data_IF_634412069156
#
_entry.id   IF_634412069156
#
_cell.length_a   1.000
_cell.length_b   1.000
_cell.length_c   1.000
_cell.angle_alpha   90.00
_cell.angle_beta   90.00
_cell.angle_gamma   90.00
#
_symmetry.space_group_name_H-M   'P 1'
#
loop_
_entity.id
_entity.type
_entity.pdbx_description
1 polymer ?
#
# COMPACT_ATOMS: atom_id res chain seq x y z
N UNK A 1 26.52 -0.44 8.16
CA UNK A 1 25.89 -1.42 7.70
C UNK A 1 25.47 -0.30 6.19
N UNK A 2 26.03 -1.35 4.99
CA UNK A 2 25.35 -0.61 3.75
C UNK A 2 24.29 -0.54 2.99
N UNK A 3 23.90 0.59 3.21
CA UNK A 3 22.07 0.70 2.82
C UNK A 3 21.90 0.53 1.25
N UNK A 4 21.60 -0.16 1.11
CA UNK A 4 21.40 -0.94 -0.94
C UNK A 4 20.05 -0.38 -1.25
N UNK A 5 20.56 1.06 -1.12
CA UNK A 5 19.12 2.08 -1.83
C UNK A 5 19.33 1.72 -3.38
N UNK A 6 18.18 1.68 -4.14
CA UNK A 6 18.78 1.68 -5.23
C UNK A 6 17.42 2.50 -5.79
N UNK A 7 17.52 3.84 -7.29
CA UNK A 7 16.56 4.69 -7.64
C UNK A 7 16.87 4.27 -8.95
N UNK A 8 15.31 3.94 -9.75
CA UNK A 8 15.17 3.76 -11.15
C UNK A 8 14.47 5.24 -11.62
N UNK A 9 15.12 5.96 -12.88
CA UNK A 9 13.96 6.85 -13.79
C UNK A 9 13.95 6.34 -14.95
N UNK A 10 12.76 5.88 -14.74
CA UNK A 10 12.02 5.14 -16.71
C UNK A 10 12.02 6.19 -17.55
N UNK A 11 12.41 7.57 -17.03
CA UNK A 11 12.54 8.61 -18.21
C UNK A 11 13.63 8.16 -19.53
N UNK A 12 14.44 7.89 -18.73
CA UNK A 12 15.65 7.17 -19.58
C UNK A 12 15.31 5.68 -20.55
N UNK A 13 15.01 6.06 -21.26
CA UNK A 13 14.54 4.73 -22.41
C UNK A 13 16.07 3.43 -22.57
N UNK A 14 17.01 3.84 -22.42
CA UNK A 14 17.93 3.21 -23.00
C UNK A 14 19.10 2.67 -21.84
N UNK A 15 18.05 2.60 -20.66
CA UNK A 15 19.17 1.58 -19.20
C UNK A 15 18.52 0.44 -18.82
N UNK A 16 19.33 -0.87 -19.26
CA UNK A 16 19.07 -1.79 -19.12
C UNK A 16 18.88 -2.72 -17.97
N UNK A 17 17.85 -2.29 -17.43
CA UNK A 17 17.38 -2.42 -15.82
C UNK A 17 18.25 -4.15 -15.34
N UNK A 18 17.33 -5.21 -16.09
CA UNK A 18 17.45 -6.55 -16.40
C UNK A 18 18.86 -6.76 -16.17
N UNK A 19 19.85 -6.27 -17.23
CA UNK A 19 21.34 -6.56 -16.82
C UNK A 19 21.50 -5.90 -15.34
N UNK A 20 21.57 -4.75 -15.75
CA UNK A 20 22.52 -4.01 -14.04
C UNK A 20 21.92 -4.58 -12.91
N UNK A 21 20.80 -5.72 -12.92
CA UNK A 21 20.24 -5.78 -11.34
C UNK A 21 19.74 -7.35 -11.99
N UNK A 22 20.81 -8.42 -12.86
CA UNK A 22 20.92 -9.92 -12.50
C UNK A 22 21.46 -10.70 -11.55
N UNK A 23 22.39 -9.05 -10.66
CA UNK A 23 23.35 -9.76 -9.66
C UNK A 23 22.27 -9.29 -8.22
N UNK A 24 21.68 -8.33 -8.32
CA UNK A 24 21.11 -7.97 -6.93
C UNK A 24 19.57 -8.78 -6.66
N UNK A 25 19.74 -9.22 -5.66
CA UNK A 25 18.60 -10.65 -5.45
C UNK A 25 17.69 -10.20 -4.30
N UNK A 26 18.29 -8.58 -3.68
CA UNK A 26 17.51 -8.33 -2.30
C UNK A 26 18.02 -6.48 -2.34
N UNK A 27 17.54 -5.80 -2.15
CA UNK A 27 17.53 -4.03 -1.78
C UNK A 27 16.60 -3.99 -0.86
N UNK A 28 16.69 -2.81 0.04
CA UNK A 28 16.66 -1.92 1.03
C UNK A 28 15.22 -1.06 0.78
N UNK A 29 15.85 -0.21 -0.19
CA UNK A 29 14.61 0.60 -0.81
C UNK A 29 14.77 0.69 -1.93
N UNK A 30 14.26 0.20 -2.59
CA UNK A 30 13.63 0.71 -4.24
C UNK A 30 12.62 1.75 -4.19
N UNK A 31 13.05 2.61 -5.18
CA UNK A 31 12.53 3.96 -5.88
C UNK A 31 12.43 3.76 -7.46
N UNK A 32 11.27 4.22 -7.53
CA UNK A 32 10.99 4.06 -9.02
C UNK A 32 10.32 5.09 -9.56
N UNK A 33 10.32 6.05 -10.28
CA UNK A 33 10.18 7.11 -10.62
C UNK A 33 9.83 7.00 -12.74
N UNK A 34 8.84 7.71 -13.12
CA UNK A 34 9.30 8.16 -14.62
C UNK A 34 7.62 8.15 -14.95
N UNK A 35 7.29 8.21 -16.31
CA UNK A 35 6.03 8.31 -16.61
C UNK A 35 5.11 6.87 -17.27
N UNK A 36 6.07 6.14 -17.34
CA UNK A 36 5.65 4.71 -17.63
C UNK A 36 5.98 3.54 -17.41
N UNK A 37 5.65 2.48 -16.57
CA UNK A 37 6.76 1.50 -16.18
C UNK A 37 6.69 0.33 -17.73
N UNK A 38 7.97 0.31 -17.17
CA UNK A 38 8.83 -0.91 -18.81
C UNK A 38 8.69 -1.99 -18.55
N UNK A 39 9.10 -3.07 -19.47
CA UNK A 39 8.97 -4.52 -19.12
C UNK A 39 10.19 -4.69 -18.42
N UNK A 40 11.13 -3.90 -18.26
CA UNK A 40 12.57 -4.19 -17.61
C UNK A 40 12.03 -3.72 -15.85
N UNK A 41 11.51 -2.72 -15.66
CA UNK A 41 10.79 -2.38 -14.72
C UNK A 41 10.01 -3.73 -13.86
N UNK A 42 9.31 -4.05 -14.52
CA UNK A 42 8.19 -5.20 -14.27
C UNK A 42 9.05 -6.76 -14.32
N UNK A 43 9.87 -7.67 -14.94
CA UNK A 43 10.80 -8.04 -14.80
C UNK A 43 11.41 -7.83 -13.31
N UNK A 44 12.06 -6.78 -13.00
CA UNK A 44 12.79 -6.29 -11.78
C UNK A 44 12.29 -6.47 -10.66
N UNK A 45 10.71 -6.06 -10.50
CA UNK A 45 9.79 -6.29 -9.44
C UNK A 45 9.31 -7.36 -9.17
N UNK A 46 9.28 -8.37 -10.31
CA UNK A 46 9.13 -10.21 -10.38
C UNK A 46 10.15 -11.07 -9.65
N UNK A 47 11.77 -10.33 -9.88
CA UNK A 47 12.95 -10.98 -9.36
C UNK A 47 13.84 -10.21 -8.52
N UNK A 48 13.35 -9.47 -7.61
CA UNK A 48 14.32 -8.88 -6.47
C UNK A 48 13.08 -8.96 -5.19
N UNK A 49 13.83 -8.96 -4.10
CA UNK A 49 13.15 -8.95 -3.13
C UNK A 49 13.19 -7.81 -2.63
N UNK A 50 12.51 -6.59 -2.36
CA UNK A 50 12.37 -6.01 -1.57
C UNK A 50 12.08 -5.93 0.08
N UNK A 51 12.91 -5.11 0.95
CA UNK A 51 12.96 -5.95 2.39
C UNK A 51 12.21 -4.76 3.03
N UNK A 52 12.75 -3.65 2.79
CA UNK A 52 12.38 -2.43 3.89
C UNK A 52 11.03 -1.39 3.23
N UNK A 53 11.50 -0.75 1.93
CA UNK A 53 10.70 0.11 1.84
C UNK A 53 10.43 0.22 -0.18
N UNK A 54 9.47 0.41 -0.49
CA UNK A 54 8.80 -0.19 -2.15
C UNK A 54 8.41 2.15 -2.61
N UNK A 55 8.75 2.42 -2.85
CA UNK A 55 8.17 3.52 -3.82
C UNK A 55 7.99 3.72 -5.50
N UNK A 56 6.49 3.74 -5.78
CA UNK A 56 6.49 3.68 -7.33
C UNK A 56 5.69 5.22 -8.08
N UNK A 57 6.00 5.94 -8.46
CA UNK A 57 5.74 7.07 -9.49
C UNK A 57 5.66 6.92 -10.68
N UNK A 58 5.43 6.06 -11.39
CA UNK A 58 5.70 5.47 -12.92
C UNK A 58 4.12 4.97 -13.18
N UNK A 59 3.24 5.37 -14.34
CA UNK A 59 2.02 4.26 -14.63
C UNK A 59 2.04 2.89 -14.74
N UNK A 60 1.17 2.28 -15.03
CA UNK A 60 1.27 0.89 -15.50
C UNK A 60 0.54 0.79 -16.57
N UNK A 61 1.19 0.41 -17.71
CA UNK A 61 0.43 0.05 -18.52
C UNK A 61 -0.64 -1.32 -18.13
N UNK A 62 -2.26 -1.12 -18.78
CA UNK A 62 -3.07 -2.07 -18.41
C UNK A 62 -2.28 -3.21 -19.38
N UNK A 63 -2.11 -3.15 -20.61
CA UNK A 63 -1.87 -3.96 -21.79
C UNK A 63 -0.84 -5.18 -21.38
N UNK A 64 0.17 -4.85 -20.90
CA UNK A 64 0.66 -5.81 -20.23
C UNK A 64 0.07 -7.15 -19.18
N UNK A 65 -0.90 -6.32 -18.34
CA UNK A 65 -1.54 -7.56 -17.12
C UNK A 65 -1.19 -7.60 -16.30
N UNK A 66 -1.82 -8.07 -14.93
CA UNK A 66 -0.98 -8.03 -13.72
C UNK A 66 0.06 -8.67 -13.57
N UNK A 67 0.70 -8.25 -12.45
CA UNK A 67 1.92 -9.01 -12.34
C UNK A 67 1.72 -8.79 -10.31
N UNK A 68 3.00 -9.65 -9.85
CA UNK A 68 2.78 -9.96 -8.50
C UNK A 68 4.66 -9.20 -8.35
N UNK A 69 4.72 -8.60 -7.71
CA UNK A 69 5.51 -8.13 -6.71
C UNK A 69 6.48 -9.26 -6.20
N UNK A 70 7.96 -9.61 -5.91
CA UNK A 70 8.57 -10.65 -5.94
C UNK A 70 8.02 -10.91 -3.97
N UNK A 71 8.66 -9.99 -3.58
CA UNK A 71 7.83 -9.25 -2.17
C UNK A 71 7.40 -7.94 -2.24
N UNK A 72 6.61 -8.48 -0.90
CA UNK A 72 5.58 -6.66 -0.29
C UNK A 72 6.57 -6.78 0.51
N UNK A 73 7.67 -5.51 1.04
CA UNK A 73 8.49 -4.97 1.77
C UNK A 73 7.72 -5.20 2.85
N UNK A 74 8.11 -4.82 4.65
CA UNK A 74 7.62 -5.04 5.67
C UNK A 74 7.35 -3.95 5.85
N UNK A 75 8.06 -2.16 5.67
CA UNK A 75 7.94 -1.37 6.43
C UNK A 75 7.25 -0.61 5.71
N UNK A 76 7.92 -0.19 4.75
CA UNK A 76 6.99 1.00 3.87
C UNK A 76 6.56 0.74 2.37
N UNK A 77 5.75 0.80 1.57
CA UNK A 77 4.79 0.97 0.51
C UNK A 77 4.25 2.55 0.08
N UNK A 78 4.79 3.31 -0.73
CA UNK A 78 4.05 4.47 -1.42
C UNK A 78 4.19 3.91 -3.14
N UNK A 79 3.17 4.11 -3.77
CA UNK A 79 2.82 3.58 -4.80
C UNK A 79 1.82 4.48 -5.68
N UNK A 80 1.88 4.96 -6.26
CA UNK A 80 1.10 5.89 -7.37
C UNK A 80 0.61 5.07 -8.48
N UNK A 81 -0.30 5.03 -9.04
CA UNK A 81 -0.64 4.24 -10.35
C UNK A 81 -0.63 2.64 -9.91
N UNK A 82 -1.49 1.90 -8.59
CA UNK A 82 -1.27 0.64 -8.28
C UNK A 82 -2.61 -0.19 -9.03
N UNK A 83 -2.62 -0.02 -10.13
CA UNK A 83 -3.44 -0.86 -10.97
C UNK A 83 -3.21 -2.42 -11.69
N UNK A 84 -1.98 -2.37 -11.05
CA UNK A 84 -1.18 -3.83 -10.93
C UNK A 84 -1.45 -4.29 -9.64
N UNK A 85 -1.69 -3.97 -9.01
CA UNK A 85 -1.78 -4.59 -7.13
C UNK A 85 -3.08 -5.59 -7.72
N UNK A 86 -3.23 -6.85 -7.42
CA UNK A 86 -4.30 -7.51 -7.53
C UNK A 86 -4.96 -7.30 -5.62
N UNK A 87 -6.09 -7.97 -5.96
CA UNK A 87 -7.19 -8.35 -4.57
C UNK A 87 -6.20 -9.01 -3.61
N UNK A 88 -5.96 -10.33 -4.27
CA UNK A 88 -5.23 -11.33 -3.51
C UNK A 88 -3.67 -10.66 -3.00
N UNK A 89 -3.20 -10.15 -3.44
CA UNK A 89 -1.59 -9.59 -3.03
C UNK A 89 -2.20 -8.18 -2.22
N UNK A 90 -3.35 -7.16 -2.26
CA UNK A 90 -4.05 -6.46 -1.38
C UNK A 90 -3.83 -7.22 -0.33
N UNK A 91 -4.89 -8.32 -0.27
CA UNK A 91 -5.25 -9.11 1.07
C UNK A 91 -4.27 -10.22 2.03
N UNK A 92 -2.79 -10.00 1.33
CA UNK A 92 -2.06 -10.20 1.77
C UNK A 92 -0.83 -9.39 2.73
N UNK A 93 -1.54 -8.09 2.39
CA UNK A 93 -0.67 -6.79 3.09
C UNK A 93 0.16 -6.75 4.41
N UNK A 94 0.95 -6.97 4.92
CA UNK A 94 1.62 -7.04 5.79
C UNK A 94 2.62 -6.15 6.29
N UNK A 95 2.60 -5.03 5.75
CA UNK A 95 3.50 -3.62 6.12
C UNK A 95 3.01 -2.62 7.15
N UNK A 96 3.97 -2.17 7.55
CA UNK A 96 3.87 -1.02 8.74
C UNK A 96 2.88 0.25 7.81
N UNK A 97 3.77 0.77 6.95
CA UNK A 97 3.17 1.52 5.97
C UNK A 97 2.50 1.94 4.72
N UNK A 98 1.55 1.99 4.47
CA UNK A 98 1.16 1.61 3.08
C UNK A 98 0.61 3.06 2.66
N UNK A 99 0.68 3.41 1.33
CA UNK A 99 0.21 4.65 0.62
C UNK A 99 -0.17 4.15 -0.73
N UNK A 100 -1.35 3.74 -1.63
CA UNK A 100 -1.75 3.36 -2.72
C UNK A 100 -2.78 3.97 -3.02
N UNK A 101 -2.38 4.71 -4.21
CA UNK A 101 -3.12 5.49 -5.11
C UNK A 101 -3.75 5.05 -6.63
N UNK A 102 -5.21 5.43 -7.08
CA UNK A 102 -5.46 4.92 -8.29
C UNK A 102 -5.39 3.10 -8.77
N UNK A 103 -5.96 2.71 -7.76
CA UNK A 103 -5.99 1.56 -7.75
C UNK A 103 -6.75 0.86 -8.66
N UNK A 104 -7.37 -0.72 -8.76
CA UNK A 104 -8.35 -1.32 -9.26
C UNK A 104 -9.16 -1.79 -7.87
N UNK A 105 -9.15 -1.37 -6.88
CA UNK A 105 -10.03 -1.88 -5.98
C UNK A 105 -10.64 -1.23 -5.52
N UNK A 106 -11.80 -1.69 -4.79
CA UNK A 106 -13.07 -1.52 -4.63
C UNK A 106 -13.08 -1.15 -2.99
N UNK A 107 -13.96 -0.69 -2.42
CA UNK A 107 -14.72 -0.59 -1.53
C UNK A 107 -14.51 -1.97 -0.84
N UNK A 108 -15.30 -2.93 -1.47
CA UNK A 108 -15.80 -4.72 -0.49
C UNK A 108 -13.97 -5.32 -0.26
N UNK A 109 -13.30 -4.67 -1.36
CA UNK A 109 -11.84 -5.48 -1.54
C UNK A 109 -11.35 -4.60 0.16
N UNK A 110 -11.33 -3.21 0.21
CA UNK A 110 -10.96 -2.77 1.51
C UNK A 110 -12.10 -2.92 2.91
N UNK A 111 -13.33 -3.70 2.70
CA UNK A 111 -13.47 -3.85 3.99
C UNK A 111 -13.43 -5.71 4.18
N UNK A 112 -13.04 -6.26 3.15
CA UNK A 112 -13.02 -7.65 3.31
C UNK A 112 -11.57 -7.91 3.76
N UNK A 113 -10.83 -7.23 3.59
CA UNK A 113 -9.22 -6.45 4.36
C UNK A 113 -9.38 -6.52 6.05
N UNK A 114 -10.40 -4.86 6.33
CA UNK A 114 -10.46 -4.88 7.53
C UNK A 114 -11.43 -6.30 8.10
N UNK A 115 -12.15 -6.89 7.51
CA UNK A 115 -12.64 -7.90 8.53
C UNK A 115 -11.96 -8.95 8.81
N UNK A 116 -10.98 -9.19 7.61
CA UNK A 116 -9.84 -10.13 7.93
C UNK A 116 -8.80 -9.92 8.68
N UNK A 117 -8.33 -8.68 9.09
CA UNK A 117 -7.58 -7.98 10.32
C UNK A 117 -8.02 -8.55 11.45
N UNK A 118 -9.85 -7.66 11.84
CA UNK A 118 -10.62 -7.46 12.72
C UNK A 118 -10.76 -8.88 13.43
N UNK A 119 -10.73 -9.94 12.34
CA UNK A 119 -10.94 -11.31 12.98
C UNK A 119 -9.19 -11.89 12.79
N UNK A 120 -8.82 -11.79 12.97
CA UNK A 120 -7.39 -11.97 13.11
C UNK A 120 -7.08 -11.83 14.58
N UNK A 121 -6.30 -12.69 14.84
CA UNK A 121 -5.31 -12.71 16.10
C UNK A 121 -3.71 -12.56 15.93
N UNK A 122 -3.17 -12.84 15.05
CA UNK A 122 -1.95 -13.47 14.05
C UNK A 122 -0.97 -11.69 14.59
N UNK A 123 0.44 -11.91 14.89
CA UNK A 123 0.83 -10.78 14.89
C UNK A 123 1.46 -10.25 13.55
N UNK A 124 0.76 -8.82 12.95
CA UNK A 124 0.91 -8.29 11.55
C UNK A 124 1.50 -6.93 12.37
N UNK A 125 2.29 -6.17 11.00
CA UNK A 125 2.74 -5.32 11.12
C UNK A 125 2.10 -3.93 10.69
N UNK A 126 1.14 -3.61 10.59
CA UNK A 126 0.34 -3.09 9.80
C UNK A 126 -0.37 -2.08 11.09
N UNK A 127 0.43 -0.91 10.56
CA UNK A 127 0.60 0.61 11.12
C UNK A 127 -0.61 1.62 10.64
N UNK A 128 -0.39 1.96 9.56
CA UNK A 128 -1.30 2.71 8.38
C UNK A 128 -1.41 2.30 6.96
N UNK A 129 -2.67 2.63 6.14
CA UNK A 129 -2.90 2.13 5.32
C UNK A 129 -3.58 3.49 4.77
N UNK A 130 -3.14 4.00 3.69
CA UNK A 130 -4.03 5.25 2.80
C UNK A 130 -4.03 4.62 1.62
N UNK A 131 -5.87 4.67 0.81
CA UNK A 131 -5.67 4.06 -0.05
C UNK A 131 -6.75 5.41 -1.09
N UNK A 132 -6.97 5.43 -2.04
CA UNK A 132 -7.81 5.38 -3.22
C UNK A 132 -8.90 4.16 -3.25
N UNK A 133 -9.92 4.05 -3.89
CA UNK A 133 -11.13 3.14 -4.28
C UNK A 133 -10.98 3.60 -5.78
N UNK A 134 -11.29 2.64 -6.46
CA UNK A 134 -11.79 3.03 -7.92
C UNK A 134 -13.00 3.48 -8.42
N UNK A 135 -14.02 3.22 -6.93
CA UNK A 135 -15.24 4.29 -6.87
C UNK A 135 -15.10 4.64 -5.94
N UNK A 136 -16.11 6.10 -5.85
CA UNK A 136 -16.06 7.13 -4.80
C UNK A 136 -17.30 7.04 -4.19
N UNK A 137 -18.74 6.74 -4.87
CA UNK A 137 -19.85 6.52 -4.55
C UNK A 137 -20.23 5.76 -3.82
N UNK A 138 -19.28 4.01 -3.49
CA UNK A 138 -20.04 3.38 -2.79
C UNK A 138 -18.75 3.37 -0.90
N UNK A 139 -19.91 3.99 -0.05
CA UNK A 139 -19.40 3.98 1.53
C UNK A 139 -19.37 2.44 1.77
N UNK A 140 -17.96 2.66 2.73
CA UNK A 140 -17.99 1.23 3.77
C UNK A 140 -19.00 1.03 4.46
N UNK A 141 -19.34 0.09 4.60
CA UNK A 141 -20.27 -0.60 5.79
C UNK A 141 -19.93 -0.43 7.17
N UNK A 142 -20.08 0.52 8.33
CA UNK A 142 -19.54 0.45 9.39
C UNK A 142 -20.08 -0.46 10.06
N UNK A 143 -21.38 -0.70 9.72
CA UNK A 143 -22.31 -1.98 10.71
C UNK A 143 -21.62 -3.05 10.42
N UNK A 144 -21.10 -3.40 9.41
CA UNK A 144 -20.63 -4.81 8.96
C UNK A 144 -19.24 -4.75 9.51
N UNK A 145 -18.51 -4.03 9.77
CA UNK A 145 -17.13 -3.65 10.12
C UNK A 145 -17.42 -3.82 11.68
N UNK A 146 -18.95 -3.69 12.65
CA UNK A 146 -18.71 -3.02 14.15
C UNK A 146 -18.26 -1.93 14.40
N UNK A 147 -18.13 -1.20 13.66
CA UNK A 147 -17.37 0.48 13.98
C UNK A 147 -18.17 0.69 15.16
N UNK A 148 -17.32 1.55 15.73
CA UNK A 148 -17.94 1.95 17.23
C UNK A 148 -17.58 3.66 16.71
N UNK A 149 -18.29 4.53 17.07
CA UNK A 149 -17.84 5.99 17.15
C UNK A 149 -16.42 6.21 18.43
N UNK A 150 -15.64 6.88 17.90
CA UNK A 150 -13.91 6.69 18.72
C UNK A 150 -14.35 8.22 19.36
N UNK A 151 -14.44 7.79 20.72
CA UNK A 151 -14.60 9.22 21.44
C UNK A 151 -13.31 9.44 22.71
N UNK A 152 -12.87 10.58 22.83
CA UNK A 152 -13.08 11.76 21.33
C UNK A 152 -12.42 11.33 19.78
N UNK A 153 -12.91 12.04 19.00
CA UNK A 153 -12.27 11.76 17.66
C UNK A 153 -11.12 11.72 17.46
N UNK A 154 -10.15 11.08 17.32
CA UNK A 154 -8.26 10.59 17.75
C UNK A 154 -8.20 11.57 15.99
N UNK A 155 -7.34 12.84 16.46
CA UNK A 155 -6.81 13.98 15.50
C UNK A 155 -5.09 13.11 15.74
N UNK A 156 -4.71 13.28 14.08
CA UNK A 156 -3.39 11.88 13.78
C UNK A 156 -2.66 12.88 12.54
N UNK A 157 -0.87 13.34 13.39
CA UNK A 157 -0.80 13.51 12.17
C UNK A 157 -0.40 12.41 11.33
N UNK A 158 -0.30 12.97 9.69
CA UNK A 158 0.55 12.26 9.14
C UNK A 158 1.84 12.15 8.35
N UNK A 159 2.80 11.83 9.03
CA UNK A 159 3.94 12.10 9.00
C UNK A 159 5.16 12.13 7.81
N UNK A 160 4.04 12.86 6.52
CA UNK A 160 4.73 13.38 5.58
C UNK A 160 4.48 15.25 5.21
N UNK A 161 5.35 15.95 5.11
CA UNK A 161 5.81 16.98 4.63
C UNK A 161 4.53 18.03 4.84
N UNK A 162 3.01 17.66 4.14
CA UNK A 162 1.93 18.57 4.84
C UNK A 162 1.39 18.24 6.14
N UNK A 163 1.42 18.64 7.27
CA UNK A 163 0.73 18.48 8.37
C UNK A 163 -1.06 18.34 8.06
N UNK A 164 -1.38 17.74 7.62
CA UNK A 164 -3.04 17.93 7.27
C UNK A 164 -3.18 16.95 8.47
N UNK A 165 -4.36 17.18 9.18
CA UNK A 165 -4.59 16.47 10.63
C UNK A 165 -5.50 15.52 10.07
N UNK A 166 -5.85 14.49 10.01
CA UNK A 166 -6.84 13.68 9.73
C UNK A 166 -7.50 13.31 11.13
N UNK A 167 -8.71 13.40 11.00
CA UNK A 167 -9.54 12.92 12.11
C UNK A 167 -10.07 11.88 11.90
N UNK A 168 -9.81 10.75 12.56
CA UNK A 168 -10.76 9.46 12.74
C UNK A 168 -11.97 9.77 14.26
N UNK A 169 -13.12 9.27 13.35
CA UNK A 169 -14.53 9.45 13.91
C UNK A 169 -14.77 7.66 13.90
N UNK A 170 -14.42 6.66 13.32
CA UNK A 170 -14.59 5.48 13.69
C UNK A 170 -14.09 4.46 14.24
N UNK A 171 -14.08 3.56 14.71
CA UNK A 171 -12.93 2.46 15.32
C UNK A 171 -13.22 1.05 15.11
N UNK A 172 -12.47 0.39 14.85
CA UNK A 172 -12.84 -1.18 14.85
C UNK A 172 -12.27 -2.02 16.16
N UNK A 173 -12.15 -3.12 16.55
CA UNK A 173 -11.41 -3.63 17.52
C UNK A 173 -10.58 -4.92 16.96
N UNK A 174 -9.83 -5.43 16.88
CA UNK A 174 -9.90 -6.73 16.82
C UNK A 174 -9.46 -7.73 17.53
N UNK A 175 -10.28 -8.90 17.05
CA UNK A 175 -10.00 -10.35 18.32
C UNK A 175 -9.47 -10.39 19.55
N UNK A 176 -7.89 -9.86 19.66
CA UNK A 176 -6.88 -9.59 20.69
C UNK A 176 -7.28 -8.44 21.35
N UNK A 177 -7.81 -7.47 20.88
CA UNK A 177 -8.33 -6.03 21.98
C UNK A 177 -7.28 -4.97 21.10
N UNK A 178 -6.50 -5.27 19.72
CA UNK A 178 -6.24 -4.12 18.96
C UNK A 178 -7.73 -3.05 18.29
N UNK A 179 -7.00 -1.89 18.82
CA UNK A 179 -7.89 -1.23 18.15
C UNK A 179 -7.49 -0.70 16.68
N UNK A 180 -7.90 -0.74 15.74
CA UNK A 180 -8.03 0.11 14.44
C UNK A 180 -8.86 1.29 14.21
N UNK A 181 -9.00 2.37 14.16
CA UNK A 181 -8.98 3.81 13.64
C UNK A 181 -9.28 3.52 12.26
N UNK A 182 -10.62 3.62 11.45
CA UNK A 182 -10.87 3.60 10.46
C UNK A 182 -11.71 5.48 9.56
N UNK A 183 -11.33 5.71 8.75
CA UNK A 183 -12.23 6.64 7.61
C UNK A 183 -12.07 6.77 6.39
N UNK A 184 -13.12 6.67 5.95
CA UNK A 184 -13.72 7.22 4.26
C UNK A 184 -13.72 8.70 4.31
N UNK A 185 -13.27 8.88 3.24
CA UNK A 185 -13.29 10.65 2.83
C UNK A 185 -13.41 10.64 1.52
N UNK A 186 -15.06 10.63 0.43
CA UNK A 186 -14.91 10.05 -0.79
C UNK A 186 -14.21 8.51 -1.12
N UNK A 187 -13.24 9.16 -2.44
CA UNK A 187 -12.87 7.50 -2.63
C UNK A 187 -11.76 7.12 -1.74
N UNK A 188 -11.11 8.01 -0.94
CA UNK A 188 -9.86 7.70 -0.31
C UNK A 188 -10.31 7.29 1.43
N UNK A 189 -10.02 5.89 1.62
CA UNK A 189 -9.83 5.20 2.50
C UNK A 189 -8.57 5.42 3.28
N UNK A 190 -8.28 5.76 5.08
CA UNK A 190 -7.49 5.67 5.89
C UNK A 190 -7.68 4.83 6.82
N UNK A 191 -6.62 3.98 7.26
CA UNK A 191 -6.66 3.09 8.51
C UNK A 191 -5.51 3.22 9.19
N UNK A 192 -5.54 3.00 10.54
CA UNK A 192 -4.16 2.95 11.51
C UNK A 192 -4.63 2.28 12.87
N UNK A 193 -3.73 1.24 13.37
CA UNK A 193 -3.92 0.72 14.47
C UNK A 193 -2.99 1.82 15.49
N UNK A 194 -3.49 1.43 16.25
CA UNK A 194 -2.90 2.15 17.65
C UNK A 194 -2.00 0.93 18.68
#
# INVERSE_FOLDING_TARGET
MITHSVKFDTSFTFFDAKKALSAIKAVEHLEINGEMMTSNVRDMLENITVTKRLEMYCKVSIVQGPFDVASLPSEHIVCNYTTWMSTETFQQLNCQHTRIGKTKLTVKDVEEFLLKWKNSTEKNHIKSLMMSTVDSETKLDYNLLGAKESDPSRKIHNGGGSASQISFDKSITRADGLVGLVRQNGEKIHFRVD
#
